data_IF_649181853023
#
_entry.id   IF_649181853023
#
_cell.length_a   1.000
_cell.length_b   1.000
_cell.length_c   1.000
_cell.angle_alpha   90.00
_cell.angle_beta   90.00
_cell.angle_gamma   90.00
#
_symmetry.space_group_name_H-M   'P 1'
#
loop_
_entity.id
_entity.type
_entity.pdbx_description
1 polymer ?
#
# COMPACT_ATOMS: atom_id res chain seq x y z
N UNK A 1 -7.00 -0.06 -5.37
CA UNK A 1 -6.24 -0.64 -6.39
C UNK A 1 -6.79 0.27 -7.84
N UNK A 2 -7.76 0.64 -7.90
CA UNK A 2 -8.23 1.65 -9.18
C UNK A 2 -7.88 2.79 -8.95
N UNK A 3 -7.36 3.39 -7.60
CA UNK A 3 -6.74 4.63 -7.50
C UNK A 3 -5.30 4.38 -7.95
N UNK A 4 -4.84 3.35 -7.54
CA UNK A 4 -3.07 2.93 -8.36
C UNK A 4 -3.14 3.18 -9.75
N UNK A 5 -4.67 2.56 -10.26
CA UNK A 5 -4.27 2.96 -11.51
C UNK A 5 -4.92 4.14 -12.22
N UNK A 6 -5.82 4.93 -11.70
CA UNK A 6 -5.85 6.35 -12.35
C UNK A 6 -5.28 7.31 -12.27
N UNK A 7 -4.89 7.26 -10.86
CA UNK A 7 -3.45 7.92 -9.83
C UNK A 7 -2.47 8.14 -9.72
N UNK A 8 -1.96 6.61 -9.83
CA UNK A 8 -0.86 6.27 -9.42
C UNK A 8 -0.06 5.52 -8.31
N UNK A 9 0.56 5.22 -8.42
CA UNK A 9 0.36 4.43 -6.93
C UNK A 9 1.42 5.44 -5.52
N UNK A 10 1.88 6.19 -5.67
CA UNK A 10 1.91 7.12 -4.47
C UNK A 10 1.23 8.17 -4.30
N UNK A 11 0.17 8.39 -5.08
CA UNK A 11 -0.73 9.25 -4.57
C UNK A 11 -2.06 8.34 -4.20
N UNK A 12 -2.14 6.74 -4.39
CA UNK A 12 -2.93 5.76 -3.61
C UNK A 12 -2.63 5.67 -2.22
N UNK A 13 -1.10 5.01 -1.96
CA UNK A 13 -0.89 5.01 -0.88
C UNK A 13 -0.75 6.12 -0.30
N UNK A 14 -0.77 7.45 0.01
CA UNK A 14 -1.11 8.50 0.35
C UNK A 14 -2.14 8.66 1.14
N UNK A 15 -3.20 8.70 -0.32
CA UNK A 15 -4.47 8.46 -0.03
C UNK A 15 -5.33 7.90 1.17
N UNK A 16 -4.95 6.66 1.31
CA UNK A 16 -5.43 5.68 2.25
C UNK A 16 -4.48 5.72 3.48
N UNK A 17 -3.34 6.26 3.51
CA UNK A 17 -2.39 6.24 5.07
C UNK A 17 -2.99 7.40 5.87
N UNK A 18 -3.24 6.95 7.30
CA UNK A 18 -3.35 7.53 7.87
C UNK A 18 -2.05 8.77 8.19
N UNK A 19 -2.35 9.65 9.16
CA UNK A 19 -0.78 10.68 9.37
C UNK A 19 0.07 9.79 9.72
N UNK A 20 0.26 9.55 10.81
CA UNK A 20 1.28 8.53 11.36
C UNK A 20 1.59 7.05 10.75
N UNK A 21 0.86 6.64 9.51
CA UNK A 21 1.29 5.14 8.95
C UNK A 21 2.71 5.07 8.80
N UNK A 22 2.84 3.58 9.13
CA UNK A 22 4.30 2.93 9.14
C UNK A 22 4.15 1.64 7.85
N UNK A 23 4.73 1.44 7.16
CA UNK A 23 4.87 0.67 6.00
C UNK A 23 6.66 -0.14 6.10
N UNK A 24 6.77 -0.91 6.47
CA UNK A 24 7.51 -2.01 6.19
C UNK A 24 8.25 -2.42 5.25
N UNK A 25 9.67 -2.44 4.55
CA UNK A 25 9.74 -2.45 3.21
C UNK A 25 11.48 -3.38 3.36
N UNK A 26 11.91 -3.48 2.06
CA UNK A 26 13.08 -4.10 1.70
C UNK A 26 13.97 -3.58 3.08
N UNK A 27 14.96 -5.03 3.63
CA UNK A 27 15.70 -5.12 4.45
C UNK A 27 15.45 -4.26 5.94
N UNK A 28 14.41 -4.92 6.46
CA UNK A 28 13.46 -4.22 7.31
C UNK A 28 13.82 -2.84 7.57
N UNK A 29 13.51 -2.03 6.35
CA UNK A 29 13.58 -0.71 6.35
C UNK A 29 12.01 -0.46 7.08
N UNK A 30 11.78 0.77 7.82
CA UNK A 30 10.49 1.69 7.73
C UNK A 30 10.61 2.80 7.49
N UNK A 31 9.41 2.85 6.57
CA UNK A 31 9.16 4.31 5.95
C UNK A 31 8.14 4.71 6.72
N UNK A 32 8.19 5.58 7.65
CA UNK A 32 7.17 6.52 8.94
C UNK A 32 6.32 7.71 8.50
N UNK A 33 5.38 7.98 8.75
CA UNK A 33 4.58 8.66 8.13
C UNK A 33 3.86 9.17 6.62
N UNK A 34 2.64 9.77 6.39
CA UNK A 34 1.99 9.46 5.19
C UNK A 34 3.24 10.12 3.84
N UNK A 35 3.61 11.59 4.52
CA UNK A 35 4.27 11.90 3.42
C UNK A 35 5.56 11.13 3.24
N UNK A 36 6.24 10.52 4.22
CA UNK A 36 7.52 9.76 3.75
C UNK A 36 7.24 8.50 2.88
N UNK A 37 5.92 7.82 3.24
CA UNK A 37 5.34 6.85 1.91
C UNK A 37 5.40 7.37 0.97
N UNK A 38 4.66 8.86 0.63
CA UNK A 38 4.59 8.96 -0.79
C UNK A 38 5.68 9.47 -1.42
N UNK A 39 6.40 9.83 -0.64
CA UNK A 39 8.31 9.80 -1.12
C UNK A 39 8.72 8.52 -1.88
N UNK A 40 8.83 7.70 -0.85
CA UNK A 40 9.00 6.23 -0.92
C UNK A 40 8.74 6.00 -2.26
N UNK A 41 7.55 6.25 -2.46
CA UNK A 41 6.41 5.51 -4.08
C UNK A 41 6.93 6.26 -5.42
N UNK A 42 7.36 8.02 -5.12
CA UNK A 42 7.35 8.41 -6.04
C UNK A 42 9.12 8.12 -6.66
N UNK A 43 9.40 7.55 -6.38
CA UNK A 43 10.83 7.14 -7.31
C UNK A 43 10.60 6.69 -8.60
N UNK A 44 11.67 6.71 -9.30
CA UNK A 44 11.59 6.24 -10.92
C UNK A 44 11.54 4.66 -10.85
N UNK A 45 11.55 3.75 -10.08
CA UNK A 45 11.01 2.29 -10.45
C UNK A 45 9.70 2.50 -10.17
N UNK A 46 8.89 3.21 -9.30
CA UNK A 46 7.17 2.93 -9.25
C UNK A 46 6.93 3.40 -10.52
N UNK A 47 7.57 4.43 -10.81
CA UNK A 47 6.55 5.09 -12.18
C UNK A 47 5.99 4.48 -13.56
N UNK A 48 6.89 3.09 -13.74
CA UNK A 48 6.55 2.45 -14.91
C UNK A 48 6.23 1.08 -14.24
N UNK A 49 6.05 0.77 -12.41
CA UNK A 49 5.23 -0.34 -12.51
C UNK A 49 3.33 -0.18 -11.73
N UNK A 50 3.04 -1.52 -11.84
CA UNK A 50 1.99 -1.40 -11.22
C UNK A 50 1.53 -2.76 -10.61
N UNK A 51 0.41 -2.39 -9.52
CA UNK A 51 0.38 -3.63 -8.45
C UNK A 51 -0.81 -3.90 -8.91
N UNK A 52 -1.21 -5.01 -8.35
CA UNK A 52 -2.59 -5.87 -8.68
C UNK A 52 -2.76 -7.19 -7.23
N UNK A 53 -3.37 -6.69 -6.55
CA UNK A 53 -3.38 -7.16 -4.70
C UNK A 53 -5.54 -7.38 -4.73
N UNK A 54 -5.44 -7.87 -4.09
CA UNK A 54 -7.13 -8.31 -3.03
C UNK A 54 -6.99 -9.12 -1.94
N UNK A 55 -7.59 -8.21 -1.18
CA UNK A 55 -7.73 -8.77 0.31
C UNK A 55 -8.46 -10.60 0.25
N UNK A 56 -7.40 -11.31 0.44
CA UNK A 56 -8.16 -12.47 0.55
C UNK A 56 -8.93 -12.62 2.16
N UNK A 57 -8.54 -12.27 3.07
CA UNK A 57 -9.07 -11.96 4.34
C UNK A 57 -9.38 -10.93 5.01
N UNK A 58 -10.08 -10.35 5.41
CA UNK A 58 -10.72 -9.50 6.04
C UNK A 58 -11.41 -9.73 7.67
N UNK A 59 -10.82 -9.23 8.61
CA UNK A 59 -11.26 -8.80 10.15
C UNK A 59 -10.99 -7.78 10.80
N UNK A 60 -12.84 -7.36 11.11
CA UNK A 60 -12.84 -6.19 12.06
C UNK A 60 -13.64 -7.11 13.52
N UNK A 61 -12.40 -5.48 14.44
CA UNK A 61 -13.23 -5.95 15.68
C UNK A 61 -14.37 -5.73 15.97
N UNK A 62 -15.01 -5.89 17.13
CA UNK A 62 -15.86 -6.01 17.50
C UNK A 62 -16.59 -4.47 17.67
N UNK A 63 -15.51 -3.67 18.04
CA UNK A 63 -16.15 -1.86 18.21
C UNK A 63 -16.13 -1.41 16.95
N UNK A 64 -16.30 -1.91 15.79
CA UNK A 64 -15.82 -1.14 14.01
C UNK A 64 -14.78 -0.46 14.37
N UNK A 65 -13.79 -0.59 15.20
CA UNK A 65 -12.67 0.39 15.23
C UNK A 65 -11.52 0.29 14.27
N UNK A 66 -10.99 -1.24 14.28
CA UNK A 66 -10.00 -1.49 13.77
C UNK A 66 -10.21 -2.88 13.05
N UNK A 67 -9.60 -3.21 11.66
CA UNK A 67 -9.57 -3.98 11.12
C UNK A 67 -8.07 -4.73 10.57
N UNK A 68 -7.97 -5.87 10.22
CA UNK A 68 -6.87 -6.19 9.46
C UNK A 68 -7.13 -7.19 8.50
N UNK A 69 -6.26 -7.09 7.34
CA UNK A 69 -6.33 -7.67 6.18
C UNK A 69 -5.47 -8.04 5.07
N UNK A 70 -5.45 -9.37 4.95
CA UNK A 70 -4.21 -9.95 4.37
C UNK A 70 -4.28 -10.47 2.59
N UNK A 71 -3.26 -11.06 1.91
CA UNK A 71 -3.67 -11.33 0.79
C UNK A 71 -2.94 -11.25 -0.38
N UNK A 72 -2.67 -11.37 -1.60
CA UNK A 72 -1.83 -11.52 -2.31
C UNK A 72 -1.43 -10.67 -2.94
N UNK A 73 0.09 -9.95 -3.52
CA UNK A 73 -0.29 -9.54 -4.47
C UNK A 73 0.64 -9.58 -5.49
N UNK A 74 0.79 -8.83 -6.94
CA UNK A 74 1.89 -9.15 -8.07
C UNK A 74 2.15 -7.67 -8.04
N UNK A 75 3.56 -7.79 -8.05
CA UNK A 75 4.35 -6.21 -8.97
C UNK A 75 4.58 -6.51 -10.18
N UNK A 76 4.31 -5.49 -10.70
CA UNK A 76 4.95 -5.74 -12.26
C UNK A 76 6.09 -4.82 -12.80
N UNK A 77 6.37 -4.37 -13.17
CA UNK A 77 7.80 -3.51 -13.50
C UNK A 77 8.78 -3.87 -15.03
N UNK A 78 8.79 -2.96 -15.72
CA UNK A 78 8.88 -2.36 -16.81
C UNK A 78 10.20 -1.47 -17.28
N UNK A 79 11.68 -2.29 -17.38
CA UNK A 79 12.80 -1.47 -17.41
C UNK A 79 12.70 -0.45 -18.53
N UNK A 80 13.94 0.34 -19.17
CA UNK A 80 14.62 0.96 -19.83
C UNK A 80 13.99 0.33 -21.00
N UNK A 81 14.63 -1.15 -21.16
CA UNK A 81 14.28 -2.23 -22.68
C UNK A 81 13.20 -2.45 -22.84
N UNK A 82 11.93 -2.01 -21.98
CA UNK A 82 10.62 -3.01 -22.05
C UNK A 82 10.95 -4.45 -21.66
N UNK A 83 11.77 -4.59 -20.58
CA UNK A 83 11.80 -5.91 -20.01
C UNK A 83 10.74 -5.81 -18.82
N UNK A 84 10.13 -7.16 -18.47
CA UNK A 84 8.97 -6.97 -17.62
C UNK A 84 9.21 -8.06 -16.57
N UNK A 85 9.65 -7.33 -15.27
CA UNK A 85 9.68 -8.34 -13.96
C UNK A 85 8.71 -8.02 -12.96
N UNK A 86 8.05 -9.37 -12.56
CA UNK A 86 7.12 -9.51 -11.75
C UNK A 86 7.08 -9.80 -10.64
N UNK A 87 7.01 -9.44 -9.26
CA UNK A 87 7.07 -10.02 -7.90
C UNK A 87 6.22 -10.23 -7.05
N UNK A 88 5.68 -11.48 -6.45
CA UNK A 88 4.69 -11.61 -6.25
C UNK A 88 4.50 -12.01 -4.19
N UNK A 89 4.37 -10.90 -3.58
CA UNK A 89 4.24 -11.82 -2.41
C UNK A 89 2.57 -11.89 -1.69
N UNK A 90 3.09 -11.74 -0.28
CA UNK A 90 1.85 -11.42 0.64
C UNK A 90 1.89 -10.52 1.20
N UNK A 91 0.64 -9.69 1.14
CA UNK A 91 0.83 -8.47 2.14
C UNK A 91 -0.18 -8.51 3.46
N UNK A 92 0.14 -7.88 4.49
CA UNK A 92 -0.99 -7.55 5.38
C UNK A 92 -1.00 -6.42 5.94
N UNK A 93 -2.67 -5.86 6.19
CA UNK A 93 -2.30 -4.15 6.26
C UNK A 93 -3.21 -3.96 7.93
N UNK A 94 -3.01 -3.14 8.03
CA UNK A 94 -3.87 -3.03 9.51
C UNK A 94 -4.34 -1.54 9.08
N UNK A 95 -5.45 -1.06 9.98
CA UNK A 95 -6.54 -0.48 9.38
C UNK A 95 -7.12 0.15 11.00
N UNK A 96 -7.56 1.62 10.56
CA UNK A 96 -7.97 2.45 11.87
C UNK A 96 -9.39 2.86 11.01
N UNK A 97 -9.92 2.81 11.64
CA UNK A 97 -11.89 3.84 11.57
C UNK A 97 -11.21 4.87 11.82
N UNK A 98 -11.17 6.11 11.10
CA UNK A 98 -10.85 7.81 11.59
C UNK A 98 -12.11 8.23 12.29
N UNK A 99 -12.40 9.26 12.50
CA UNK A 99 -13.47 9.98 13.20
C UNK A 99 -14.01 10.63 11.97
N UNK A 100 -14.23 10.88 10.71
CA UNK A 100 -15.12 11.07 9.86
C UNK A 100 -15.87 9.53 8.95
N UNK A 101 -15.69 8.45 9.67
CA UNK A 101 -15.38 6.75 9.33
C UNK A 101 -15.01 6.58 8.52
N UNK A 102 -14.17 7.05 7.62
CA UNK A 102 -13.31 6.74 6.55
C UNK A 102 -12.25 5.61 7.30
N UNK A 103 -11.60 4.60 6.96
CA UNK A 103 -10.67 3.72 7.54
C UNK A 103 -9.60 3.97 6.31
N UNK A 104 -8.40 4.36 7.05
CA UNK A 104 -6.88 4.62 6.57
C UNK A 104 -6.37 3.37 7.41
N UNK A 105 -4.73 2.90 6.61
CA UNK A 105 -3.89 1.78 7.13
C UNK A 105 -3.09 3.01 8.00
N UNK A 106 -2.77 1.95 9.04
CA UNK A 106 -1.89 2.58 10.12
C UNK A 106 -0.76 1.68 9.77
N UNK A 107 -0.57 0.58 9.31
CA UNK A 107 0.98 -0.32 8.97
C UNK A 107 0.74 -1.52 7.71
N UNK A 108 1.39 -1.50 7.07
CA UNK A 108 1.54 -2.15 6.04
C UNK A 108 2.92 -2.96 5.68
#
# INVERSE_FOLDING_TARGET
>A
EKMCEEKGIAEAFYFFAADSAVIKRQNDTLVIGKENIKKYYSNDFYKNASVKWAPDFIDVSDDGSMAYTYGKYIWTAIDENGSVTEFNGVFHTVWKRQKDKSWKYVWD
#
